data_IF_256933822755
#
_entry.id   IF_256933822755
#
_cell.length_a   1.000
_cell.length_b   1.000
_cell.length_c   1.000
_cell.angle_alpha   90.00
_cell.angle_beta   90.00
_cell.angle_gamma   90.00
#
_symmetry.space_group_name_H-M   'P 1'
#
loop_
_entity.id
_entity.type
_entity.pdbx_description
1 polymer ?
#
# COMPACT_ATOMS: atom_id res chain seq x y z
N UNK A 1 -11.16 -7.84 3.85
CA UNK A 1 -9.96 -7.32 2.76
C UNK A 1 -10.27 -5.85 2.28
N UNK A 2 -9.84 -5.05 2.46
CA UNK A 2 -9.67 -3.79 1.81
C UNK A 2 -8.99 -3.23 0.27
N UNK A 3 -9.21 -2.56 -0.50
CA UNK A 3 -8.16 -2.21 -1.35
C UNK A 3 -7.63 -1.05 -0.68
N UNK A 4 -6.50 -0.52 -0.81
CA UNK A 4 -5.67 0.60 -0.59
C UNK A 4 -4.60 0.34 -1.48
N UNK A 5 -4.20 1.58 -1.72
CA UNK A 5 -3.07 2.57 -2.41
C UNK A 5 -2.01 2.91 -1.59
N UNK A 6 -0.47 1.98 -2.18
CA UNK A 6 -0.03 2.07 -0.91
C UNK A 6 1.56 3.16 -1.51
N UNK A 7 2.27 3.94 -0.82
CA UNK A 7 3.51 4.04 -1.35
C UNK A 7 4.36 3.57 -0.79
N UNK A 8 4.98 2.38 -1.96
CA UNK A 8 6.13 1.36 -1.76
C UNK A 8 7.57 2.44 -1.85
N UNK A 9 8.47 1.57 -1.04
CA UNK A 9 9.45 2.10 -0.45
C UNK A 9 9.41 1.89 0.85
N UNK A 10 10.31 2.70 1.66
CA UNK A 10 10.67 2.47 3.62
C UNK A 10 10.11 3.46 3.88
N UNK A 11 9.26 4.36 3.29
CA UNK A 11 8.46 5.66 3.74
C UNK A 11 6.89 5.39 4.49
N UNK A 12 6.59 4.08 3.66
CA UNK A 12 5.20 3.56 4.58
C UNK A 12 4.22 4.06 4.28
N UNK A 13 3.95 5.61 3.31
CA UNK A 13 2.14 5.89 3.28
C UNK A 13 1.40 5.02 2.91
N UNK A 14 0.10 5.17 2.80
CA UNK A 14 -1.07 4.71 2.47
C UNK A 14 -2.31 5.77 2.24
N UNK A 15 -3.31 5.05 1.48
CA UNK A 15 -4.19 6.45 0.52
C UNK A 15 -5.50 5.07 0.86
N UNK A 16 -6.92 5.64 0.84
CA UNK A 16 -7.90 4.76 -0.11
C UNK A 16 -8.02 5.08 -1.60
N UNK A 17 -7.37 6.27 -1.89
CA UNK A 17 -7.97 6.87 -3.64
C UNK A 17 -6.29 6.86 -4.24
N UNK A 18 -6.62 6.13 -5.50
CA UNK A 18 -5.27 6.50 -6.12
C UNK A 18 -4.66 7.72 -6.33
N UNK A 19 -3.14 7.41 -6.22
CA UNK A 19 -2.86 9.24 -6.85
C UNK A 19 -1.37 8.81 -6.66
N UNK A 20 -0.45 9.82 -6.41
CA UNK A 20 0.75 9.40 -6.38
C UNK A 20 1.56 9.61 -4.69
N UNK A 21 2.85 8.94 -4.31
CA UNK A 21 3.28 9.37 -3.22
C UNK A 21 3.83 10.11 -3.19
N UNK A 22 3.59 11.44 -1.91
CA UNK A 22 3.78 12.56 -1.44
C UNK A 22 4.82 12.80 -0.56
N UNK A 23 4.92 11.60 -0.17
CA UNK A 23 6.16 11.31 1.60
C UNK A 23 7.74 11.86 1.00
N UNK A 24 7.57 13.06 1.68
CA UNK A 24 9.01 14.05 1.25
C UNK A 24 10.11 13.13 1.58
N UNK A 25 11.30 13.46 1.13
CA UNK A 25 12.40 12.64 1.13
C UNK A 25 12.16 10.76 0.86
N UNK A 26 11.19 10.36 0.43
CA UNK A 26 10.76 9.01 -0.28
C UNK A 26 11.28 9.32 -1.39
N UNK A 27 12.21 7.86 -1.84
CA UNK A 27 12.67 7.11 -3.14
C UNK A 27 11.25 7.21 -4.20
N UNK A 28 10.37 7.06 -3.83
CA UNK A 28 8.99 7.37 -4.29
C UNK A 28 7.96 8.12 -4.74
N UNK A 29 9.02 9.18 -4.41
CA UNK A 29 8.20 10.58 -4.25
C UNK A 29 7.84 10.77 -5.17
N UNK A 30 6.56 11.21 -5.93
CA UNK A 30 6.14 11.44 -7.30
C UNK A 30 5.67 10.47 -8.31
N UNK A 31 5.87 8.99 -7.32
CA UNK A 31 5.68 8.18 -8.00
C UNK A 31 3.93 7.56 -7.71
N UNK A 32 3.55 6.87 -8.64
CA UNK A 32 2.07 6.15 -8.87
C UNK A 32 1.97 5.71 -6.99
N UNK A 33 1.42 5.84 -6.09
CA UNK A 33 0.99 5.12 -5.66
C UNK A 33 0.52 3.37 -5.68
N UNK A 34 0.92 1.89 -5.13
CA UNK A 34 0.94 0.76 -5.93
C UNK A 34 -0.26 0.15 -5.14
N UNK A 35 -1.24 0.02 -5.65
CA UNK A 35 -2.88 -0.90 -5.37
C UNK A 35 -1.99 -2.20 -4.72
N UNK A 36 -2.48 -2.32 -3.27
CA UNK A 36 -2.49 -3.86 -2.55
C UNK A 36 -4.06 -3.86 -1.55
N UNK A 37 -3.80 -5.05 -1.36
CA UNK A 37 -5.32 -5.53 -0.42
C UNK A 37 -4.39 -5.52 0.68
N UNK A 38 -5.12 -4.98 1.80
CA UNK A 38 -5.05 -5.28 3.42
C UNK A 38 -6.14 -6.42 4.08
N UNK A 39 -5.16 -7.04 4.72
CA UNK A 39 -6.06 -7.69 6.01
C UNK A 39 -6.87 -7.27 7.09
N UNK A 40 -7.94 -6.76 6.97
CA UNK A 40 -8.69 -6.20 8.25
C UNK A 40 -8.97 -6.80 9.53
N UNK A 41 -7.90 -8.15 9.08
CA UNK A 41 -7.87 -9.03 10.70
C UNK A 41 -6.50 -8.73 11.21
N UNK A 42 -5.79 -8.93 10.30
CA UNK A 42 -3.88 -8.70 10.87
C UNK A 42 -3.36 -7.03 10.22
N UNK A 43 -4.03 -6.50 9.55
CA UNK A 43 -3.69 -4.96 8.74
C UNK A 43 -2.42 -5.27 7.97
N UNK A 44 -2.58 -6.70 7.44
CA UNK A 44 -0.72 -6.98 6.60
C UNK A 44 -1.55 -6.58 5.15
N UNK A 45 -1.01 -5.96 4.40
CA UNK A 45 -0.58 -5.64 2.97
C UNK A 45 -0.11 -6.88 1.92
N UNK A 46 -1.13 -6.81 1.15
CA UNK A 46 -0.42 -8.04 0.09
C UNK A 46 -0.92 -7.49 -1.47
N UNK A 47 -0.56 -8.14 -2.52
CA UNK A 47 -0.92 -7.72 -3.74
C UNK A 47 -2.32 -8.82 -3.90
N UNK A 48 -3.74 -7.95 -5.05
CA UNK A 48 -4.27 -8.44 -5.51
C UNK A 48 -4.06 -9.59 -6.44
N UNK A 49 -4.12 -10.58 -5.38
CA UNK A 49 -3.79 -12.21 -6.49
C UNK A 49 -3.34 -13.22 -5.53
N UNK A 50 -2.89 -12.45 -4.84
CA UNK A 50 -1.45 -13.33 -3.47
C UNK A 50 -2.53 -13.64 -2.56
N UNK A 51 -2.03 -15.22 -2.12
CA UNK A 51 -2.43 -15.93 -1.28
C UNK A 51 -2.01 -15.44 0.56
N UNK A 52 -3.00 -14.89 0.99
CA UNK A 52 -2.62 -14.13 2.69
C UNK A 52 -3.03 -14.69 3.29
N UNK A 53 -2.50 -15.41 4.43
CA UNK A 53 -3.59 -16.16 5.29
C UNK A 53 -2.97 -15.25 6.97
N UNK A 54 -3.52 -14.64 7.44
CA UNK A 54 -3.61 -13.51 8.58
C UNK A 54 -3.00 -14.84 10.02
N UNK A 55 -1.87 -14.49 10.27
CA UNK A 55 -0.92 -15.50 10.93
C UNK A 55 -0.88 -15.05 12.23
#
# INVERSE_FOLDING_TARGET
MSKVYVCTGSCGGQAMEPGVCQTDGCERNGQPLEPMMQCDQCGALYHEGDEHTCA
#
